data_IF_911176214255
#
_entry.id   IF_911176214255
#
_cell.length_a   1.000
_cell.length_b   1.000
_cell.length_c   1.000
_cell.angle_alpha   90.00
_cell.angle_beta   90.00
_cell.angle_gamma   90.00
#
_symmetry.space_group_name_H-M   'P 1'
#
loop_
_entity.id
_entity.type
_entity.pdbx_description
1 polymer ?
#
# COMPACT_ATOMS: atom_id res chain seq x y z
N UNK A 1 2.34 13.33 21.73
CA UNK A 1 2.32 12.46 19.98
C UNK A 1 1.37 13.04 19.62
N UNK A 2 1.74 13.48 17.99
CA UNK A 2 0.88 13.90 17.36
C UNK A 2 -0.75 12.16 17.22
N UNK A 3 -1.38 12.58 17.49
CA UNK A 3 -2.79 11.37 17.34
C UNK A 3 -2.62 10.66 16.15
N UNK A 4 -2.25 10.87 14.91
CA UNK A 4 -2.68 10.86 13.57
C UNK A 4 -1.51 11.00 12.70
N UNK A 5 -1.04 9.97 11.74
CA UNK A 5 0.12 9.97 11.04
C UNK A 5 -0.05 11.05 10.08
N UNK A 6 -1.57 11.22 9.60
CA UNK A 6 -1.24 11.91 8.55
C UNK A 6 -0.72 13.84 8.97
N UNK A 7 -1.23 13.93 10.26
CA UNK A 7 -0.41 15.06 11.36
C UNK A 7 0.84 14.88 10.96
N UNK A 8 1.47 13.74 11.36
CA UNK A 8 3.00 13.72 11.26
C UNK A 8 3.49 13.82 10.11
N UNK A 9 2.85 13.22 9.03
CA UNK A 9 3.41 13.75 7.51
C UNK A 9 3.28 15.01 7.18
N UNK A 10 1.79 15.97 7.64
CA UNK A 10 2.22 17.48 7.35
C UNK A 10 3.20 18.02 8.10
N UNK A 11 3.29 17.55 9.40
CA UNK A 11 4.66 18.22 10.36
C UNK A 11 5.84 17.96 9.82
N UNK A 12 6.08 16.97 9.44
CA UNK A 12 7.70 16.78 8.52
C UNK A 12 7.89 17.56 7.23
N UNK A 13 6.42 17.44 6.45
CA UNK A 13 6.76 18.05 4.96
C UNK A 13 6.81 19.81 5.69
N UNK A 14 6.77 20.47 6.61
CA UNK A 14 6.83 21.92 7.04
C UNK A 14 5.42 22.56 7.03
N UNK A 15 4.68 21.60 7.94
CA UNK A 15 3.54 22.47 7.84
C UNK A 15 2.78 23.49 6.47
N UNK A 16 2.92 22.87 5.14
CA UNK A 16 2.64 22.80 4.13
C UNK A 16 0.98 23.91 4.15
N UNK A 17 0.63 24.75 3.64
CA UNK A 17 -0.25 26.11 3.86
C UNK A 17 -1.76 24.89 2.82
N UNK A 18 -2.77 24.82 3.19
CA UNK A 18 -3.86 24.29 2.60
C UNK A 18 -4.86 25.51 2.02
N UNK A 19 -5.10 25.19 0.50
CA UNK A 19 -5.70 25.72 -0.03
C UNK A 19 -7.68 26.24 0.10
N UNK A 20 -7.82 26.76 1.19
CA UNK A 20 -9.10 26.94 1.96
C UNK A 20 -9.08 28.38 2.18
N UNK A 21 -10.47 28.64 2.41
CA UNK A 21 -10.82 29.86 3.34
C UNK A 21 -10.01 29.63 4.78
N UNK A 22 -9.94 30.38 5.90
CA UNK A 22 -9.57 30.82 7.13
C UNK A 22 -10.40 30.06 7.77
N UNK A 23 -9.44 28.99 8.64
CA UNK A 23 -9.65 28.06 9.73
C UNK A 23 -10.64 28.27 10.52
N UNK A 24 -11.46 27.94 11.14
CA UNK A 24 -12.14 28.33 11.84
C UNK A 24 -12.53 26.99 13.16
N UNK A 25 -12.42 26.86 14.86
CA UNK A 25 -12.45 26.34 15.37
C UNK A 25 -13.32 25.46 15.35
N UNK A 26 -13.52 24.02 15.47
CA UNK A 26 -14.63 22.80 15.42
C UNK A 26 -13.94 21.77 15.53
N UNK A 27 -14.80 20.74 15.51
CA UNK A 27 -14.43 18.98 15.13
C UNK A 27 -14.15 18.84 14.22
N UNK A 28 -12.76 17.91 13.80
CA UNK A 28 -12.49 17.29 12.33
C UNK A 28 -13.23 16.58 12.65
N UNK A 29 -13.90 15.99 11.56
CA UNK A 29 -15.16 15.01 11.12
C UNK A 29 -13.97 13.51 10.83
N UNK A 30 -12.82 13.53 10.35
CA UNK A 30 -12.04 12.28 10.50
C UNK A 30 -11.04 11.92 11.06
N UNK A 31 -10.30 12.81 11.83
CA UNK A 31 -9.60 12.63 13.26
C UNK A 31 -9.81 12.38 14.35
N UNK A 32 -11.17 13.49 14.71
CA UNK A 32 -12.00 14.08 15.69
C UNK A 32 -11.29 15.04 16.54
N UNK A 33 -10.21 15.25 16.37
CA UNK A 33 -9.28 16.56 17.16
C UNK A 33 -9.89 17.65 17.29
N UNK A 34 -10.08 18.54 17.69
CA UNK A 34 -10.43 19.96 17.77
C UNK A 34 -9.41 20.89 17.56
N UNK A 35 -9.57 21.89 17.28
CA UNK A 35 -8.91 23.18 16.76
C UNK A 35 -9.14 23.97 15.41
N UNK A 36 -8.42 24.56 14.72
CA UNK A 36 -8.64 25.00 12.88
C UNK A 36 -8.78 24.38 12.43
N UNK A 37 -10.28 24.27 11.51
CA UNK A 37 -10.61 23.28 10.62
C UNK A 37 -11.48 24.03 9.59
N UNK A 38 -11.10 23.78 8.21
CA UNK A 38 -11.65 23.88 6.74
C UNK A 38 -12.90 22.82 6.93
N UNK A 39 -13.95 23.53 6.02
CA UNK A 39 -15.37 22.67 5.09
C UNK A 39 -14.57 22.01 4.32
N UNK A 40 -15.00 20.27 4.38
CA UNK A 40 -14.19 19.43 3.06
C UNK A 40 -14.42 19.62 2.04
N UNK A 41 -15.38 20.25 1.65
CA UNK A 41 -16.11 21.19 0.10
C UNK A 41 -15.11 21.40 -0.54
N UNK A 42 -14.41 22.63 -0.15
CA UNK A 42 -13.27 23.13 -0.16
C UNK A 42 -11.68 22.08 -1.02
N UNK A 43 -11.43 21.43 -0.04
CA UNK A 43 -10.16 20.05 -0.33
C UNK A 43 -10.94 19.26 -1.53
N UNK A 44 -12.28 18.49 -1.09
CA UNK A 44 -12.22 17.50 -1.86
C UNK A 44 -14.03 17.28 -2.38
N UNK A 45 -13.89 16.70 -3.41
CA UNK A 45 -15.65 16.69 -3.97
C UNK A 45 -16.62 15.49 -3.18
N UNK A 46 -17.77 16.27 -2.56
CA UNK A 46 -18.71 15.03 -2.13
C UNK A 46 -18.94 14.17 -2.46
N UNK A 47 -18.91 14.39 -3.88
CA UNK A 47 -19.62 12.91 -5.05
C UNK A 47 -18.44 11.86 -5.21
N UNK A 48 -17.05 12.04 -4.49
CA UNK A 48 -15.97 10.87 -4.55
C UNK A 48 -15.16 10.81 -3.45
N UNK A 49 -15.20 11.11 -2.32
CA UNK A 49 -15.04 10.94 -1.11
C UNK A 49 -15.41 10.34 0.03
N UNK A 50 -17.00 10.63 -0.14
CA UNK A 50 -17.75 9.74 0.94
C UNK A 50 -17.53 10.22 2.27
N UNK A 51 -17.73 11.71 2.73
CA UNK A 51 -17.71 11.97 3.89
C UNK A 51 -18.63 11.20 4.69
N UNK A 52 -19.86 10.70 4.53
CA UNK A 52 -20.63 9.79 5.59
C UNK A 52 -19.95 8.88 6.24
N UNK A 53 -19.06 8.51 6.05
CA UNK A 53 -17.82 7.41 6.37
C UNK A 53 -17.05 7.98 7.77
N UNK A 54 -16.72 9.06 7.56
CA UNK A 54 -16.09 9.64 8.95
C UNK A 54 -16.68 9.55 10.11
N UNK A 55 -16.03 8.94 11.31
CA UNK A 55 -16.46 8.51 12.22
C UNK A 55 -17.07 9.56 13.28
N UNK A 56 -16.72 10.72 13.27
CA UNK A 56 -16.95 12.08 13.69
C UNK A 56 -18.29 12.79 13.18
N UNK A 57 -18.40 12.76 12.12
CA UNK A 57 -20.04 13.07 11.46
C UNK A 57 -20.38 14.65 11.32
N UNK A 58 -18.42 15.35 11.30
CA UNK A 58 -18.43 16.47 11.02
C UNK A 58 -17.91 16.87 9.44
N UNK A 59 -18.38 18.01 8.86
CA UNK A 59 -18.19 18.27 7.04
C UNK A 59 -16.70 18.98 7.58
N UNK A 60 -15.74 19.19 8.08
CA UNK A 60 -14.97 19.65 8.42
C UNK A 60 -13.72 19.01 8.85
N UNK A 61 -12.61 19.17 8.44
CA UNK A 61 -11.13 18.88 8.38
C UNK A 61 -10.44 19.44 9.44
N UNK A 62 -9.36 19.11 10.17
CA UNK A 62 -8.41 20.04 10.51
C UNK A 62 -7.43 20.21 9.74
N UNK A 63 -6.69 21.11 9.53
CA UNK A 63 -5.16 21.42 8.83
C UNK A 63 -4.46 20.54 8.26
N UNK A 64 -4.09 19.26 9.41
CA UNK A 64 -3.04 18.44 8.42
C UNK A 64 -4.49 17.46 7.58
N UNK A 65 -5.42 17.08 7.90
CA UNK A 65 -6.49 15.75 6.96
C UNK A 65 -6.74 16.99 6.15
N UNK A 66 -6.71 18.22 5.95
CA UNK A 66 -7.56 18.90 4.69
C UNK A 66 -6.02 18.98 3.57
N UNK A 67 -4.73 18.90 4.39
CA UNK A 67 -3.40 18.37 3.31
C UNK A 67 -3.68 17.59 3.05
N UNK A 68 -3.74 16.20 3.32
CA UNK A 68 -3.59 15.05 3.27
C UNK A 68 -4.75 14.63 2.37
N UNK A 69 -5.57 15.05 2.38
CA UNK A 69 -6.83 15.27 0.93
C UNK A 69 -6.60 15.68 -0.22
N UNK A 70 -5.56 17.11 0.06
CA UNK A 70 -5.61 17.87 -0.73
C UNK A 70 -4.29 17.07 -1.70
N UNK A 71 -3.88 16.54 -1.58
CA UNK A 71 -2.37 15.44 -2.26
C UNK A 71 -3.45 14.59 -3.19
N UNK A 72 -3.26 14.53 -4.19
CA UNK A 72 -3.68 13.84 -5.03
C UNK A 72 -3.51 12.05 -5.18
N UNK A 73 -4.43 11.23 -5.32
CA UNK A 73 -3.84 9.86 -5.22
C UNK A 73 -3.03 9.24 -5.99
N UNK A 74 -2.91 9.87 -7.13
CA UNK A 74 -1.87 9.71 -8.53
C UNK A 74 -0.54 9.97 -7.73
N UNK A 75 -0.09 10.92 -7.11
CA UNK A 75 0.95 11.65 -6.95
C UNK A 75 1.51 11.30 -5.24
N UNK A 76 0.52 10.67 -4.72
CA UNK A 76 1.09 9.95 -3.35
C UNK A 76 1.89 8.71 -3.60
N UNK A 77 3.49 8.84 -3.02
CA UNK A 77 4.33 7.42 -2.79
C UNK A 77 3.90 6.42 -1.96
N UNK A 78 4.15 5.56 -2.35
CA UNK A 78 4.43 4.45 -1.51
C UNK A 78 5.49 5.09 0.11
N UNK A 79 4.78 4.89 1.11
CA UNK A 79 6.01 5.54 2.77
C UNK A 79 5.38 5.14 3.76
N UNK A 80 6.64 5.04 4.81
CA UNK A 80 6.41 5.00 5.97
C UNK A 80 6.81 6.52 7.13
N UNK A 81 5.65 6.07 7.70
CA UNK A 81 5.45 7.66 8.39
C UNK A 81 5.41 6.92 9.81
N UNK A 82 6.59 8.10 10.51
CA UNK A 82 6.88 7.88 12.39
C UNK A 82 6.53 9.06 12.32
N UNK A 83 6.39 9.62 13.80
CA UNK A 83 6.35 10.71 14.39
C UNK A 83 7.29 12.10 13.67
N UNK A 84 8.11 11.84 13.72
CA UNK A 84 9.35 12.45 13.17
C UNK A 84 9.62 12.26 11.89
N UNK A 85 10.09 11.69 11.08
CA UNK A 85 9.97 10.81 9.89
C UNK A 85 9.24 10.54 9.03
N UNK A 86 8.98 11.20 7.36
CA UNK A 86 8.38 10.15 5.85
C UNK A 86 9.75 9.85 5.15
N UNK A 87 9.53 8.54 5.60
CA UNK A 87 10.30 7.69 4.42
C UNK A 87 9.37 7.40 2.63
N UNK A 88 9.72 8.23 2.18
CA UNK A 88 8.91 7.42 0.93
C UNK A 88 10.28 6.60 -0.27
N UNK A 89 9.11 5.85 -1.02
CA UNK A 89 9.53 4.82 -1.93
C UNK A 89 8.70 5.15 -3.30
N UNK A 90 9.94 5.13 -4.29
CA UNK A 90 10.02 5.30 -5.82
C UNK A 90 9.03 4.12 -5.97
N UNK A 91 9.12 2.66 -5.59
CA UNK A 91 8.43 1.26 -5.43
C UNK A 91 7.73 1.09 -4.66
N UNK A 92 6.51 0.34 -4.56
CA UNK A 92 5.88 -0.41 -3.37
C UNK A 92 6.68 -1.47 -2.81
N UNK A 93 7.45 -2.22 -3.38
CA UNK A 93 8.18 -3.42 -3.55
C UNK A 93 9.49 -3.10 -2.48
N UNK A 94 10.00 -1.82 -2.01
CA UNK A 94 11.02 -0.88 -1.42
C UNK A 94 10.69 -0.97 0.15
N UNK A 95 9.17 -1.21 0.58
CA UNK A 95 8.59 -1.64 1.56
C UNK A 95 8.23 -3.09 2.44
N UNK A 96 8.43 -4.09 1.34
CA UNK A 96 8.62 -5.38 1.76
C UNK A 96 9.15 -5.95 3.16
N UNK A 97 10.81 -5.44 2.85
CA UNK A 97 11.47 -5.55 3.89
C UNK A 97 11.14 -5.40 5.41
N UNK A 98 10.50 -4.05 5.37
CA UNK A 98 10.07 -3.86 6.64
C UNK A 98 8.64 -4.58 6.92
N UNK A 99 8.07 -4.65 6.09
CA UNK A 99 6.48 -5.28 6.50
C UNK A 99 6.40 -7.06 6.60
N UNK A 100 7.38 -7.70 6.25
CA UNK A 100 7.88 -8.80 6.11
C UNK A 100 8.64 -9.44 7.34
N UNK A 101 8.88 -7.77 8.31
CA UNK A 101 10.09 -8.49 9.15
C UNK A 101 9.43 -8.62 10.77
N UNK A 102 7.88 -8.16 10.80
CA UNK A 102 7.14 -7.96 11.76
C UNK A 102 5.88 -7.41 11.82
N UNK A 103 5.39 -7.33 13.11
CA UNK A 103 4.26 -6.28 13.57
C UNK A 103 4.80 -4.56 13.38
N UNK A 104 4.04 -4.01 12.28
CA UNK A 104 4.17 -2.62 12.65
C UNK A 104 4.11 -2.02 14.30
N UNK A 105 5.03 -0.92 14.59
CA UNK A 105 5.00 -0.71 16.00
C UNK A 105 4.21 0.80 15.64
N UNK A 106 3.57 0.84 17.18
CA UNK A 106 2.16 1.61 17.09
C UNK A 106 2.74 3.34 16.62
N UNK A 107 4.05 3.43 16.95
CA UNK A 107 4.83 4.57 15.75
C UNK A 107 4.71 4.64 14.50
N UNK A 108 4.45 3.72 13.96
CA UNK A 108 4.83 3.41 12.91
C UNK A 108 3.38 3.67 11.71
N UNK A 109 3.47 3.87 10.56
CA UNK A 109 2.45 4.02 9.65
C UNK A 109 3.08 3.60 8.26
N UNK A 110 1.87 2.81 7.30
CA UNK A 110 2.53 2.24 6.00
C UNK A 110 1.38 2.87 5.34
N UNK A 111 1.36 3.34 4.03
CA UNK A 111 0.91 4.14 3.30
C UNK A 111 1.24 2.96 1.62
N UNK A 112 0.77 2.73 1.05
CA UNK A 112 0.82 1.73 -0.39
C UNK A 112 -0.11 2.32 -1.11
N UNK A 113 -0.69 2.90 -1.85
CA UNK A 113 -0.87 3.24 -2.94
C UNK A 113 -1.10 2.48 -4.51
N UNK A 114 -2.27 1.20 -4.25
CA UNK A 114 -2.28 -0.08 -5.03
C UNK A 114 -2.63 0.76 -6.36
N UNK A 115 -4.13 1.06 -6.31
CA UNK A 115 -4.64 1.25 -7.46
C UNK A 115 -4.68 2.84 -7.71
N UNK A 116 -3.95 3.59 -6.62
CA UNK A 116 -3.35 5.07 -7.20
C UNK A 116 -5.35 6.19 -7.49
N UNK A 117 -6.39 5.55 -6.65
CA UNK A 117 -7.81 6.09 -7.03
C UNK A 117 -8.26 6.38 -5.80
N UNK A 118 -7.96 6.25 -4.44
CA UNK A 118 -8.19 6.94 -3.06
C UNK A 118 -6.89 7.38 -2.63
N UNK A 119 -7.53 8.20 -1.95
CA UNK A 119 -6.45 9.41 -0.48
C UNK A 119 -5.94 8.25 0.87
N UNK A 120 -5.16 7.85 0.35
CA UNK A 120 -4.88 6.26 1.30
C UNK A 120 -3.94 7.38 2.25
N UNK A 121 -2.97 8.39 2.41
CA UNK A 121 -2.48 9.25 2.99
C UNK A 121 -3.67 9.58 4.31
N UNK A 122 -4.32 10.12 3.84
CA UNK A 122 -6.03 10.29 4.57
C UNK A 122 -6.52 9.28 5.60
N UNK A 123 -6.23 8.07 5.37
CA UNK A 123 -6.60 6.58 5.91
C UNK A 123 -5.37 6.52 7.05
N UNK A 124 -4.47 6.90 7.53
CA UNK A 124 -3.36 5.83 7.64
C UNK A 124 -3.66 6.16 8.78
N UNK A 125 -3.09 4.82 9.81
CA UNK A 125 -3.10 4.54 11.29
C UNK A 125 -1.85 4.29 11.63
N UNK A 126 -1.61 4.60 13.22
CA UNK A 126 -0.43 3.93 13.41
C UNK A 126 -0.83 2.65 13.96
N UNK A 127 0.57 1.68 13.51
CA UNK A 127 0.66 0.19 13.64
C UNK A 127 -0.29 -0.37 12.71
N UNK A 128 -0.69 0.60 11.39
CA UNK A 128 -1.52 0.12 10.13
C UNK A 128 -0.50 -0.05 8.72
N UNK A 129 -1.46 -0.81 8.06
CA UNK A 129 -0.79 -0.69 6.82
C UNK A 129 -2.19 -0.66 5.94
N UNK A 130 -1.97 1.13 5.42
CA UNK A 130 -3.25 1.49 4.96
C UNK A 130 -3.09 1.51 2.80
N UNK A 131 -3.78 0.61 2.53
CA UNK A 131 -3.85 0.87 0.70
C UNK A 131 -5.29 1.50 0.26
N UNK A 132 -5.50 0.95 -0.49
CA UNK A 132 -6.73 1.83 -1.51
C UNK A 132 -8.16 1.10 -1.18
N UNK A 133 -8.43 1.97 0.05
CA UNK A 133 -9.89 1.34 0.53
C UNK A 133 -9.72 0.25 1.48
N UNK A 134 -8.91 -0.10 2.04
CA UNK A 134 -8.35 -0.38 3.47
C UNK A 134 -7.23 0.01 4.34
N UNK A 135 -7.57 -0.16 5.51
CA UNK A 135 -6.57 0.19 6.62
C UNK A 135 -6.63 -0.95 7.77
N UNK A 136 -5.09 -1.81 7.64
CA UNK A 136 -5.38 -3.23 8.51
C UNK A 136 -3.98 -3.20 9.19
N UNK A 137 -4.27 -3.26 10.33
CA UNK A 137 -3.63 -3.64 11.69
C UNK A 137 -2.80 -5.06 11.30
N UNK A 138 -1.41 -4.02 10.78
CA UNK A 138 -0.15 -4.93 10.16
C UNK A 138 0.29 -5.32 11.73
N UNK A 139 0.18 -6.48 12.34
CA UNK A 139 0.42 -8.04 13.19
C UNK A 139 1.37 -8.75 12.41
N UNK A 140 2.23 -9.97 13.15
CA UNK A 140 3.23 -11.01 13.27
C UNK A 140 2.00 -11.64 12.37
N UNK A 141 1.00 -11.78 12.23
CA UNK A 141 0.24 -12.38 11.36
C UNK A 141 -0.11 -12.45 9.91
N UNK A 142 0.24 -10.94 9.59
CA UNK A 142 0.55 -10.55 8.30
C UNK A 142 1.51 -10.12 7.78
N UNK A 143 2.24 -10.21 8.68
CA UNK A 143 3.87 -10.39 8.27
C UNK A 143 4.11 -11.47 7.92
N UNK A 144 3.85 -12.64 7.98
CA UNK A 144 4.17 -13.83 7.87
C UNK A 144 3.40 -14.24 6.86
N UNK A 145 2.40 -13.71 6.56
CA UNK A 145 1.64 -13.68 5.25
C UNK A 145 1.87 -13.24 4.10
N UNK A 146 2.68 -12.16 4.27
CA UNK A 146 3.03 -11.43 2.90
C UNK A 146 4.94 -11.82 2.85
N UNK A 147 5.73 -12.87 3.57
CA UNK A 147 6.68 -13.99 3.71
C UNK A 147 6.07 -15.00 3.01
N UNK A 148 5.01 -15.67 2.90
CA UNK A 148 4.47 -16.72 2.63
C UNK A 148 4.10 -16.48 1.38
N UNK A 149 3.56 -15.17 0.77
CA UNK A 149 3.03 -14.65 -0.35
C UNK A 149 4.54 -14.39 -1.17
N UNK A 150 5.20 -13.91 -1.00
CA UNK A 150 6.80 -13.68 -1.50
C UNK A 150 7.27 -14.69 -1.72
N UNK A 151 7.35 -16.01 -0.92
CA UNK A 151 7.83 -17.56 -1.27
C UNK A 151 7.11 -17.89 -2.48
N UNK A 152 5.51 -18.33 -2.08
CA UNK A 152 4.91 -18.93 -3.20
C UNK A 152 4.63 -18.05 -4.56
N UNK A 153 5.13 -16.98 -4.35
CA UNK A 153 5.19 -16.02 -6.36
C UNK A 153 6.32 -15.92 -6.67
N UNK A 154 7.41 -16.51 -5.53
CA UNK A 154 8.66 -16.53 -6.36
C UNK A 154 8.65 -17.78 -7.24
N UNK A 155 8.14 -18.67 -6.39
CA UNK A 155 8.13 -20.36 -7.13
C UNK A 155 7.14 -20.51 -8.12
N UNK A 156 5.86 -19.51 -8.27
CA UNK A 156 4.94 -19.67 -9.74
C UNK A 156 5.40 -18.60 -10.47
N UNK A 157 6.24 -17.77 -10.32
CA UNK A 157 7.01 -16.76 -11.14
C UNK A 157 8.22 -18.14 -11.79
N UNK A 158 8.99 -18.23 -11.12
CA UNK A 158 9.82 -19.52 -11.94
C UNK A 158 9.21 -20.23 -12.66
N UNK A 159 8.18 -20.94 -12.31
CA UNK A 159 7.69 -22.39 -13.00
C UNK A 159 6.88 -21.53 -14.18
N UNK A 160 6.43 -20.42 -13.76
CA UNK A 160 5.46 -19.64 -15.29
C UNK A 160 6.69 -19.53 -16.41
N UNK A 161 7.70 -18.82 -15.80
CA UNK A 161 8.81 -18.10 -16.90
C UNK A 161 9.82 -19.52 -17.40
N UNK A 162 9.54 -20.52 -16.97
CA UNK A 162 10.23 -21.68 -17.74
C UNK A 162 9.34 -22.66 -18.32
N UNK A 163 8.25 -22.21 -18.66
CA UNK A 163 7.15 -22.90 -19.14
C UNK A 163 6.11 -21.70 -20.33
N UNK A 164 6.70 -20.78 -20.37
CA UNK A 164 6.68 -18.92 -21.60
C UNK A 164 6.61 -19.72 -22.70
N UNK A 165 6.22 -19.85 -23.82
CA UNK A 165 6.58 -19.54 -25.01
C UNK A 165 7.16 -18.58 -25.38
N UNK A 166 7.79 -18.74 -26.46
CA UNK A 166 8.50 -17.62 -26.82
C UNK A 166 7.61 -15.85 -27.54
N UNK A 167 6.31 -16.58 -27.39
CA UNK A 167 5.03 -16.06 -27.81
C UNK A 167 4.37 -15.43 -26.97
N UNK A 168 5.06 -15.26 -25.44
CA UNK A 168 4.05 -14.57 -24.54
C UNK A 168 4.63 -13.32 -24.38
N UNK A 169 4.24 -12.17 -24.05
CA UNK A 169 4.26 -11.04 -23.89
C UNK A 169 4.38 -11.06 -22.30
N UNK A 170 5.32 -10.45 -21.77
CA UNK A 170 5.26 -9.72 -20.22
C UNK A 170 3.74 -9.67 -19.35
N UNK A 171 2.96 -9.10 -20.24
CA UNK A 171 1.89 -8.65 -19.68
C UNK A 171 0.95 -9.71 -19.75
N UNK A 172 1.09 -11.22 -20.58
CA UNK A 172 -0.01 -12.23 -20.44
C UNK A 172 1.11 -13.47 -19.60
N UNK A 173 2.44 -13.02 -19.42
CA UNK A 173 3.05 -14.01 -18.26
C UNK A 173 2.58 -13.17 -16.91
N UNK A 174 2.83 -11.95 -16.58
CA UNK A 174 2.10 -11.85 -15.46
C UNK A 174 0.58 -11.76 -14.97
N UNK A 175 -0.15 -12.30 -15.98
CA UNK A 175 -1.43 -12.63 -15.88
C UNK A 175 -1.72 -13.86 -15.54
N UNK A 176 -0.54 -14.87 -16.16
CA UNK A 176 -0.49 -16.28 -15.59
C UNK A 176 -0.24 -16.38 -14.58
N UNK A 177 0.95 -15.69 -13.90
CA UNK A 177 1.40 -16.00 -12.41
C UNK A 177 0.67 -15.32 -11.47
N UNK A 178 -0.38 -13.97 -11.80
CA UNK A 178 -1.97 -13.47 -10.86
C UNK A 178 -2.89 -15.03 -10.70
N UNK A 179 -3.04 -15.36 -12.24
CA UNK A 179 -4.24 -16.55 -11.99
C UNK A 179 -4.06 -17.56 -11.32
N UNK A 180 -2.92 -17.71 -11.42
CA UNK A 180 -2.33 -19.25 -10.45
C UNK A 180 -2.14 -19.17 -8.78
N UNK A 181 -1.86 -17.71 -8.71
CA UNK A 181 -1.74 -17.37 -7.20
C UNK A 181 -3.02 -17.61 -6.55
N UNK A 182 -4.00 -17.09 -7.65
CA UNK A 182 -5.53 -16.63 -6.93
C UNK A 182 -6.18 -18.24 -6.96
N UNK A 183 -5.25 -19.24 -7.05
CA UNK A 183 -5.87 -20.75 -6.95
C UNK A 183 -6.16 -21.02 -5.56
N UNK A 184 -7.06 -21.84 -5.20
CA UNK A 184 -7.38 -22.04 -4.25
C UNK A 184 -6.58 -23.12 -3.49
N UNK A 185 -6.14 -24.42 -4.96
CA UNK A 185 -4.97 -25.10 -4.54
C UNK A 185 -3.77 -24.86 -5.12
N UNK A 186 -2.71 -24.92 -5.09
CA UNK A 186 -1.17 -25.03 -5.85
C UNK A 186 -1.19 -25.95 -7.02
N UNK A 187 -1.30 -25.64 -8.31
CA UNK A 187 -0.92 -26.47 -9.27
C UNK A 187 -0.31 -27.96 -8.90
N UNK A 188 -0.49 -28.91 -8.96
CA UNK A 188 0.46 -29.99 -9.03
C UNK A 188 2.17 -29.71 -9.85
N UNK A 189 2.23 -29.20 -10.87
CA UNK A 189 3.70 -29.13 -11.71
C UNK A 189 4.02 -27.87 -10.93
N UNK A 190 3.37 -26.88 -10.30
CA UNK A 190 4.06 -26.03 -9.73
C UNK A 190 4.57 -26.25 -8.28
N UNK A 191 4.01 -27.05 -7.30
CA UNK A 191 4.72 -27.93 -6.64
C UNK A 191 5.90 -29.11 -6.17
N UNK A 192 5.19 -30.11 -7.65
CA UNK A 192 6.32 -30.63 -8.38
C UNK A 192 7.95 -30.21 -8.70
N UNK A 193 7.49 -28.57 -9.10
CA UNK A 193 9.55 -28.04 -9.31
C UNK A 193 9.99 -27.63 -7.86
N UNK A 194 9.37 -27.91 -6.71
CA UNK A 194 9.32 -27.81 -5.19
C UNK A 194 10.93 -28.91 -5.05
N UNK A 195 11.71 -28.59 -4.17
CA UNK A 195 12.37 -29.76 -3.34
C UNK A 195 11.27 -30.76 -2.60
N UNK A 196 11.44 -31.85 -2.16
CA UNK A 196 10.41 -32.52 -1.69
C UNK A 196 10.73 -32.39 -0.25
N UNK A 197 11.49 -32.07 0.42
CA UNK A 197 11.72 -31.11 1.99
C UNK A 197 10.92 -29.95 2.03
N UNK A 198 10.97 -29.11 1.02
CA UNK A 198 10.44 -27.99 1.15
C UNK A 198 8.68 -28.39 1.14
N UNK A 199 8.17 -29.05 0.53
CA UNK A 199 6.29 -29.25 0.57
C UNK A 199 5.39 -28.92 1.20
N UNK A 200 5.60 -29.20 2.71
CA UNK A 200 5.20 -29.18 3.92
C UNK A 200 5.10 -27.73 3.89
N UNK A 201 6.09 -26.43 3.88
CA UNK A 201 6.43 -25.25 4.16
C UNK A 201 5.41 -25.04 3.11
N UNK A 202 5.79 -24.52 1.61
CA UNK A 202 4.96 -24.66 0.46
C UNK A 202 3.92 -25.07 0.21
N UNK A 203 2.92 -25.89 0.92
CA UNK A 203 1.44 -26.18 0.99
C UNK A 203 0.73 -25.46 1.78
N UNK A 204 1.64 -25.22 3.51
CA UNK A 204 1.00 -24.18 4.59
C UNK A 204 1.21 -22.83 4.08
N UNK A 205 2.42 -22.32 3.71
CA UNK A 205 2.52 -21.09 3.04
C UNK A 205 1.13 -20.93 1.66
N UNK A 206 0.86 -21.81 1.11
CA UNK A 206 -0.35 -21.51 -0.32
C UNK A 206 -1.13 -21.46 0.57
N UNK A 207 -1.78 -22.37 1.65
CA UNK A 207 -2.45 -22.40 2.61
C UNK A 207 -2.80 -21.09 3.47
N UNK A 208 -1.87 -20.33 4.15
CA UNK A 208 -2.10 -19.03 4.97
C UNK A 208 -2.53 -17.88 3.80
N UNK A 209 -2.34 -17.83 2.71
CA UNK A 209 -3.01 -17.12 1.65
C UNK A 209 -4.33 -17.07 1.48
N UNK A 210 -5.40 -18.17 2.04
CA UNK A 210 -6.66 -18.26 1.52
C UNK A 210 -7.34 -16.93 2.04
N UNK A 211 -7.03 -16.34 3.45
CA UNK A 211 -8.18 -15.15 3.78
C UNK A 211 -7.53 -14.00 2.72
N UNK A 212 -6.58 -13.44 2.48
CA UNK A 212 -5.97 -12.33 1.56
C UNK A 212 -6.64 -12.44 -0.07
N UNK A 213 -7.00 -13.98 -0.89
CA UNK A 213 -7.73 -14.12 -1.92
C UNK A 213 -8.79 -13.52 -1.78
N UNK A 214 -9.39 -13.71 -0.39
CA UNK A 214 -10.81 -12.52 -0.76
C UNK A 214 -10.92 -11.36 -0.19
N UNK A 215 -9.53 -10.63 -0.31
CA UNK A 215 -9.67 -9.52 0.25
C UNK A 215 -8.89 -8.56 -0.83
N UNK A 216 -9.47 -7.73 -1.69
CA UNK A 216 -8.85 -7.61 -2.75
C UNK A 216 -8.05 -6.39 -2.59
N UNK A 217 -8.06 -5.42 -1.79
CA UNK A 217 -7.17 -4.62 -1.78
C UNK A 217 -5.59 -5.16 -0.88
N UNK A 218 -5.82 -6.03 -0.02
CA UNK A 218 -4.42 -6.33 0.46
C UNK A 218 -4.19 -7.52 -0.34
N UNK A 219 -4.88 -8.42 -1.82
CA UNK A 219 -3.98 -9.24 -2.63
C UNK A 219 -3.56 -7.98 -3.32
N UNK A 220 -3.94 -6.81 -3.63
CA UNK A 220 -3.13 -5.78 -5.01
C UNK A 220 -2.11 -5.20 -4.03
N UNK A 221 -2.16 -5.18 -2.73
CA UNK A 221 -1.15 -4.86 -1.48
C UNK A 221 -0.17 -5.72 -1.97
N UNK A 222 -0.23 -6.50 -1.26
CA UNK A 222 1.13 -8.31 -1.66
C UNK A 222 1.04 -8.09 -2.95
N UNK A 223 0.99 -7.83 -4.09
CA UNK A 223 1.30 -7.64 -5.18
C UNK A 223 2.33 -6.64 -5.65
N UNK A 224 2.12 -5.86 -5.62
CA UNK A 224 3.03 -4.26 -5.34
C UNK A 224 3.77 -4.46 -4.49
N UNK A 225 4.06 -5.02 -3.27
CA UNK A 225 5.32 -5.33 -2.56
C UNK A 225 5.99 -6.32 -3.10
N UNK A 226 4.97 -7.12 -3.80
CA UNK A 226 6.37 -8.50 -3.92
C UNK A 226 6.81 -8.59 -5.32
N UNK A 227 6.13 -7.63 -6.42
CA UNK A 227 6.59 -7.46 -7.37
C UNK A 227 8.15 -6.87 -7.70
N UNK A 228 8.56 -7.94 -8.40
CA UNK A 228 10.37 -7.87 -8.80
C UNK A 228 10.14 -6.72 -10.22
N UNK A 229 10.57 -5.59 -10.28
CA UNK A 229 10.43 -5.20 -11.49
C UNK A 229 11.43 -5.40 -12.09
N UNK A 230 11.07 -5.85 -13.72
CA UNK A 230 11.79 -6.46 -14.51
C UNK A 230 12.67 -5.72 -15.04
N UNK A 231 14.29 -5.95 -15.15
CA UNK A 231 15.43 -5.31 -15.49
C UNK A 231 15.59 -4.19 -17.00
N UNK A 232 13.94 -4.05 -17.99
CA UNK A 232 13.73 -3.77 -18.13
C UNK A 232 13.09 -2.03 -17.80
N UNK A 233 12.91 -1.91 -16.88
CA UNK A 233 12.36 -0.98 -16.12
C UNK A 233 13.48 -0.18 -15.83
N UNK A 234 14.12 -0.83 -14.77
CA UNK A 234 15.17 0.05 -14.43
C UNK A 234 16.30 0.67 -15.40
N UNK A 235 16.06 0.33 -16.63
CA UNK A 235 17.21 0.79 -17.71
C UNK A 235 16.47 2.42 -18.33
N UNK A 236 15.24 2.33 -18.13
CA UNK A 236 14.57 3.40 -18.43
C UNK A 236 14.76 4.48 -17.72
N UNK A 237 14.61 4.31 -16.03
CA UNK A 237 15.30 5.12 -14.95
C UNK A 237 16.66 5.88 -15.47
N UNK A 238 17.65 4.66 -15.89
CA UNK A 238 19.21 5.44 -16.07
C UNK A 238 18.90 6.48 -17.55
N UNK A 239 18.40 6.28 -18.58
CA UNK A 239 17.86 7.21 -19.60
C UNK A 239 17.50 8.24 -19.46
N UNK A 240 16.61 8.25 -18.54
CA UNK A 240 16.20 10.05 -18.06
C UNK A 240 16.95 10.74 -17.08
N UNK A 241 18.29 10.13 -16.60
CA UNK A 241 18.92 10.57 -15.92
C UNK A 241 20.28 11.41 -16.25
N UNK A 242 19.99 11.80 -17.85
CA UNK A 242 21.21 12.62 -18.28
C UNK A 242 20.94 14.02 -17.98
N UNK A 243 21.44 14.90 -17.51
CA UNK A 243 21.36 15.76 -17.55
C UNK A 243 21.54 16.50 -19.12
N UNK A 244 21.04 17.40 -19.75
CA UNK A 244 21.21 18.26 -20.72
C UNK A 244 22.49 19.03 -20.14
N UNK A 245 23.36 18.88 -21.40
CA UNK A 245 24.75 20.21 -20.97
C UNK A 245 24.16 21.01 -22.32
#
# INVERSE_FOLDING_TARGET
>A
MLSDPAAAAWVVAGQPPVNAPAPIPGRCGRCGEDGPTVTSSHIISEKFTGFDAWPFGSRRLCVPCAWAYSRSPIVVPAMVITADTVTEYSEGAGLAPLLTAGALPNTHAVVLPSSRRRHVLATAEWGHLATDGLVTMWNATAAGRLADFALVRRAVTAWVHAHATDSMSERQIAMKIDRTLMREMPPYPVLATQPRDSWTQFLDAWASLQPWRKVEPLWAAARTLTHTPTKAAANKTRRNSRPYA
#
